data_IF_595583728085
#
_entry.id   IF_595583728085
#
_cell.length_a   1.000
_cell.length_b   1.000
_cell.length_c   1.000
_cell.angle_alpha   90.00
_cell.angle_beta   90.00
_cell.angle_gamma   90.00
#
_symmetry.space_group_name_H-M   'P 1'
#
loop_
_entity.id
_entity.type
_entity.pdbx_description
1 polymer ?
#
# COMPACT_ATOMS: atom_id res chain seq x y z
N UNK A 1 -25.86 11.82 5.25
CA UNK A 1 -26.17 10.36 5.83
C UNK A 1 -24.12 10.39 5.94
N UNK A 2 -23.84 9.78 6.64
CA UNK A 2 -22.86 9.00 6.92
C UNK A 2 -22.64 8.26 5.62
N UNK A 3 -21.38 8.28 4.89
CA UNK A 3 -21.33 7.37 4.14
C UNK A 3 -21.66 5.87 4.70
N UNK A 4 -21.86 4.52 3.87
CA UNK A 4 -22.17 3.41 4.30
C UNK A 4 -21.28 2.81 3.73
N UNK A 5 -20.31 1.83 4.75
CA UNK A 5 -19.18 1.48 5.06
C UNK A 5 -19.30 0.00 3.96
N UNK A 6 -19.01 -0.69 2.81
CA UNK A 6 -18.67 -1.74 2.60
C UNK A 6 -17.65 -2.40 2.14
N UNK A 7 -17.80 -3.22 3.34
CA UNK A 7 -16.44 -4.40 3.08
C UNK A 7 -16.66 -5.58 2.29
N UNK A 8 -15.31 -5.82 1.03
CA UNK A 8 -15.56 -6.33 0.08
C UNK A 8 -14.79 -7.71 0.77
N UNK A 9 -15.59 -8.53 1.18
CA UNK A 9 -15.17 -10.16 1.53
C UNK A 9 -15.05 -10.72 0.05
N UNK A 10 -13.71 -11.24 -0.59
CA UNK A 10 -13.69 -11.86 -1.58
C UNK A 10 -14.10 -13.33 -1.45
N UNK A 11 -15.39 -14.19 -1.79
CA UNK A 11 -15.57 -15.21 -0.92
C UNK A 11 -15.27 -16.61 -2.30
N UNK A 12 -13.97 -17.36 -2.22
CA UNK A 12 -13.11 -18.21 -3.35
C UNK A 12 -15.03 -19.01 -3.35
N UNK A 13 -15.64 -19.38 -4.77
CA UNK A 13 -16.18 -19.92 -5.14
C UNK A 13 -15.28 -20.79 -6.47
N UNK A 14 -14.52 -22.26 -6.02
CA UNK A 14 -14.42 -23.00 -7.07
C UNK A 14 -14.69 -24.31 -6.41
N UNK A 15 -14.98 -25.30 -6.62
CA UNK A 15 -15.34 -26.65 -6.87
C UNK A 15 -14.59 -27.37 -7.60
N UNK A 16 -13.31 -28.35 -7.15
CA UNK A 16 -12.74 -29.08 -7.65
C UNK A 16 -11.71 -29.75 -6.93
N UNK A 17 -11.18 -31.23 -6.37
CA UNK A 17 -10.37 -31.79 -6.19
C UNK A 17 -9.58 -31.76 -5.11
N UNK A 18 -9.56 -32.82 -3.83
CA UNK A 18 -8.72 -32.86 -3.02
C UNK A 18 -7.10 -32.72 -3.33
N UNK A 19 -6.61 -31.25 -3.41
CA UNK A 19 -5.22 -30.86 -3.21
C UNK A 19 -5.04 -30.70 -1.77
N UNK A 20 -4.41 -31.57 -0.86
CA UNK A 20 -4.33 -30.96 0.37
C UNK A 20 -3.66 -29.76 0.47
N UNK A 21 -3.96 -28.48 0.38
CA UNK A 21 -2.86 -27.49 -0.17
C UNK A 21 -3.20 -27.46 1.86
N UNK A 22 -1.16 -27.03 1.83
CA UNK A 22 -0.88 -26.88 3.31
C UNK A 22 -1.94 -25.35 3.69
N UNK A 23 -2.56 -25.31 5.08
CA UNK A 23 -2.64 -24.42 5.41
C UNK A 23 -1.94 -23.57 6.24
N UNK A 24 -0.72 -24.35 6.55
CA UNK A 24 0.26 -23.09 7.01
C UNK A 24 0.70 -21.88 6.33
N UNK A 25 0.67 -20.90 6.56
CA UNK A 25 1.40 -19.55 5.67
C UNK A 25 2.75 -19.74 6.07
N UNK A 26 3.48 -19.48 5.18
CA UNK A 26 4.70 -19.60 5.23
C UNK A 26 5.64 -18.73 5.59
N UNK A 27 6.85 -19.14 6.09
CA UNK A 27 8.03 -17.96 6.64
C UNK A 27 7.97 -16.76 5.69
N UNK A 28 7.65 -16.94 5.16
CA UNK A 28 8.55 -15.61 4.28
C UNK A 28 7.81 -15.64 2.41
N UNK A 29 7.92 -14.67 1.56
CA UNK A 29 6.95 -14.49 0.55
C UNK A 29 7.78 -13.62 0.03
N UNK A 30 7.70 -13.68 -1.36
CA UNK A 30 8.70 -13.27 -2.31
C UNK A 30 7.65 -12.16 -3.57
N UNK A 31 7.82 -10.93 -3.54
CA UNK A 31 6.93 -9.73 -4.56
C UNK A 31 8.08 -9.15 -5.18
N UNK A 32 7.84 -8.62 -6.19
CA UNK A 32 8.99 -7.58 -7.02
C UNK A 32 10.50 -7.66 -6.90
N UNK A 33 11.11 -8.67 -6.72
CA UNK A 33 12.30 -9.07 -6.80
C UNK A 33 12.86 -8.77 -5.00
N UNK A 34 12.34 -9.06 -3.98
CA UNK A 34 11.97 -8.72 -2.62
C UNK A 34 11.40 -10.18 -2.08
N UNK A 35 12.47 -10.61 -0.99
CA UNK A 35 12.26 -11.65 -0.06
C UNK A 35 11.40 -10.39 1.56
N UNK A 36 10.26 -11.46 1.59
CA UNK A 36 9.69 -10.12 3.10
C UNK A 36 9.53 -11.58 3.77
N UNK A 37 9.29 -11.54 5.13
CA UNK A 37 8.85 -12.32 6.09
C UNK A 37 7.57 -12.19 6.33
N UNK A 38 6.93 -12.94 6.81
CA UNK A 38 5.64 -13.09 7.03
C UNK A 38 5.53 -12.82 8.47
N UNK A 39 4.76 -11.46 8.74
CA UNK A 39 4.26 -10.86 10.16
C UNK A 39 3.91 -11.98 11.07
N UNK A 40 4.92 -12.57 11.73
CA UNK A 40 3.57 -12.91 13.24
C UNK A 40 2.78 -12.58 13.84
N UNK A 41 2.24 -11.26 14.01
CA UNK A 41 1.57 -10.25 14.40
C UNK A 41 1.09 -9.23 13.70
N UNK A 42 -0.05 -9.15 14.07
CA UNK A 42 -1.01 -7.89 12.91
C UNK A 42 0.17 -6.53 13.03
N UNK A 43 0.56 -6.62 11.77
CA UNK A 43 1.34 -5.32 11.13
C UNK A 43 0.42 -4.15 10.64
N UNK A 44 0.77 -3.10 10.96
CA UNK A 44 0.06 -1.78 10.47
C UNK A 44 1.28 -0.91 9.55
N UNK A 45 0.63 -0.64 8.35
CA UNK A 45 1.49 0.55 8.04
C UNK A 45 0.64 1.87 7.86
N UNK A 46 1.26 2.66 8.13
CA UNK A 46 0.24 3.89 7.89
C UNK A 46 1.72 4.96 7.04
N UNK A 47 0.35 5.04 6.30
CA UNK A 47 0.93 6.43 5.18
C UNK A 47 0.18 8.34 5.55
N UNK A 48 0.86 9.01 6.00
CA UNK A 48 0.41 10.08 6.75
C UNK A 48 0.57 10.97 4.73
N UNK A 49 -0.54 11.54 4.30
CA UNK A 49 0.08 12.12 3.50
C UNK A 49 -0.06 13.43 3.68
N UNK A 50 1.00 13.98 2.60
CA UNK A 50 1.96 15.54 3.28
C UNK A 50 2.56 15.75 4.22
N UNK A 51 3.11 14.52 4.99
CA UNK A 51 3.49 14.65 6.50
C UNK A 51 5.04 14.96 6.50
N UNK A 52 4.99 16.46 6.35
CA UNK A 52 6.36 16.95 5.95
C UNK A 52 7.30 16.92 7.28
N UNK A 53 8.14 16.89 7.27
CA UNK A 53 9.18 16.50 8.40
C UNK A 53 8.98 17.77 9.59
N UNK A 54 8.91 17.51 10.45
CA UNK A 54 8.38 18.53 11.38
C UNK A 54 6.57 18.62 12.11
N UNK A 55 6.25 18.60 11.45
CA UNK A 55 4.91 18.27 11.99
C UNK A 55 4.45 17.48 12.94
N UNK A 56 4.72 16.42 13.08
CA UNK A 56 4.81 15.79 14.69
C UNK A 56 5.94 16.31 15.35
N UNK A 57 7.01 16.61 15.15
CA UNK A 57 7.54 17.07 16.37
C UNK A 57 6.81 19.01 16.77
N UNK A 58 6.53 19.29 16.59
CA UNK A 58 6.07 20.47 16.75
C UNK A 58 4.43 20.41 17.51
N UNK A 59 3.74 19.30 16.97
CA UNK A 59 3.03 18.70 17.72
C UNK A 59 3.53 17.73 19.37
N UNK A 60 4.43 17.02 19.20
CA UNK A 60 4.50 16.62 20.41
C UNK A 60 5.08 17.75 21.62
N UNK A 61 5.92 18.92 20.91
CA UNK A 61 6.17 20.49 21.60
C UNK A 61 4.93 20.70 22.15
N UNK A 62 4.33 20.63 21.24
CA UNK A 62 3.02 21.67 21.72
C UNK A 62 1.75 20.92 22.95
N UNK A 63 2.25 19.27 23.36
CA UNK A 63 1.58 18.34 23.93
C UNK A 63 0.78 17.91 23.59
N UNK A 64 0.04 18.27 22.49
CA UNK A 64 -1.27 17.50 21.90
C UNK A 64 -0.70 16.21 20.96
N UNK A 65 0.09 15.20 20.88
CA UNK A 65 0.46 14.57 20.26
C UNK A 65 1.03 13.54 21.44
N UNK A 66 0.81 12.98 22.88
CA UNK A 66 1.29 12.08 23.64
C UNK A 66 1.47 10.77 22.61
N UNK A 67 0.91 9.96 22.02
CA UNK A 67 1.57 9.10 21.37
C UNK A 67 2.88 8.94 20.66
N UNK A 68 2.68 10.04 19.74
CA UNK A 68 4.27 10.07 19.07
C UNK A 68 4.92 10.60 19.67
N UNK A 69 5.06 11.45 21.01
CA UNK A 69 5.82 11.66 22.17
C UNK A 69 6.42 10.26 22.44
N UNK A 70 5.82 9.20 22.46
CA UNK A 70 6.30 8.28 23.43
C UNK A 70 6.80 6.95 22.11
N UNK A 71 6.62 7.50 21.07
CA UNK A 71 7.27 6.60 19.91
C UNK A 71 8.48 7.16 19.09
N UNK A 72 8.80 8.67 19.78
CA UNK A 72 9.75 9.53 19.27
C UNK A 72 10.96 8.40 20.64
N UNK A 73 10.47 8.29 21.60
CA UNK A 73 11.59 8.47 22.88
C UNK A 73 12.30 7.18 22.77
N UNK A 74 10.88 5.94 22.30
CA UNK A 74 11.13 4.33 22.65
C UNK A 74 11.09 3.78 21.37
N UNK A 75 10.45 4.17 20.77
CA UNK A 75 10.78 3.48 19.08
C UNK A 75 11.72 3.48 18.10
N UNK A 76 11.51 3.42 16.42
CA UNK A 76 12.58 4.07 15.72
C UNK A 76 11.99 4.85 14.80
N UNK A 77 12.54 6.07 14.69
CA UNK A 77 12.11 6.80 13.77
C UNK A 77 13.19 7.44 12.87
N UNK A 78 13.49 7.56 11.72
CA UNK A 78 14.37 8.03 10.92
C UNK A 78 13.42 9.04 9.29
N UNK A 79 14.25 9.92 9.02
CA UNK A 79 14.06 10.52 7.67
C UNK A 79 14.53 9.14 7.22
N UNK A 80 12.90 9.28 5.50
CA UNK A 80 13.30 8.63 4.30
C UNK A 80 13.42 9.43 2.83
N UNK A 81 13.84 9.42 1.93
CA UNK A 81 13.25 9.88 0.63
C UNK A 81 12.45 9.46 0.03
N UNK A 82 11.19 10.32 -0.16
CA UNK A 82 10.32 10.27 -1.26
C UNK A 82 10.63 9.79 -2.37
N UNK A 83 9.48 9.26 -3.40
CA UNK A 83 10.08 9.25 -4.64
C UNK A 83 9.64 10.25 -5.38
N UNK A 84 10.34 11.00 -6.71
CA UNK A 84 10.04 12.28 -7.78
C UNK A 84 9.64 11.63 -8.62
N UNK A 85 8.28 12.35 -9.14
CA UNK A 85 8.16 13.16 -8.44
C UNK A 85 7.01 13.08 -7.16
N UNK A 86 6.93 14.14 -6.63
CA UNK A 86 6.47 13.80 -4.61
C UNK A 86 4.90 13.69 -5.00
N UNK A 87 4.43 13.01 -5.46
CA UNK A 87 2.75 13.28 -5.88
C UNK A 87 2.63 12.06 -4.79
N UNK A 88 1.25 11.55 -4.32
CA UNK A 88 0.84 11.13 -3.63
C UNK A 88 0.33 9.85 -4.51
N UNK A 89 0.21 9.25 -5.51
CA UNK A 89 0.05 8.29 -6.66
C UNK A 89 0.99 7.39 -6.96
N UNK A 90 2.46 8.11 -7.13
CA UNK A 90 3.42 7.42 -7.66
C UNK A 90 3.98 7.15 -5.86
N UNK A 91 3.80 7.90 -4.96
CA UNK A 91 4.51 7.32 -3.40
C UNK A 91 3.90 6.31 -3.26
N UNK A 92 2.35 5.89 -2.83
CA UNK A 92 1.69 5.08 -2.45
C UNK A 92 1.61 3.42 -2.96
N UNK A 93 1.56 3.80 -4.71
CA UNK A 93 2.26 3.14 -5.23
C UNK A 93 3.40 2.30 -4.84
N UNK A 94 4.58 2.90 -4.69
CA UNK A 94 5.71 2.14 -4.75
C UNK A 94 6.10 2.08 -3.24
N UNK A 95 4.95 2.58 -2.00
CA UNK A 95 5.02 1.96 -0.66
C UNK A 95 4.56 0.32 -0.76
N UNK A 96 3.28 0.24 -1.97
CA UNK A 96 2.34 -1.68 -1.99
C UNK A 96 3.24 -1.93 -2.69
N UNK A 97 4.40 -1.67 -3.39
CA UNK A 97 4.59 -2.54 -4.07
C UNK A 97 6.06 -2.72 -4.06
N UNK A 98 6.93 -2.02 -3.28
CA UNK A 98 8.22 -1.97 -2.73
C UNK A 98 9.21 -1.73 -3.83
N UNK A 99 9.01 -1.04 -4.66
CA UNK A 99 9.91 -0.78 -5.98
C UNK A 99 9.54 0.81 -6.47
N UNK A 100 10.15 1.27 -7.29
CA UNK A 100 10.33 2.55 -8.15
C UNK A 100 8.91 2.45 -8.90
N UNK A 101 8.70 3.64 -9.54
CA UNK A 101 7.61 4.16 -11.10
C UNK A 101 8.11 3.50 -11.76
N UNK A 102 9.54 3.62 -12.04
CA UNK A 102 9.86 2.72 -13.16
C UNK A 102 9.77 1.27 -13.51
N UNK A 103 9.31 0.28 -12.49
CA UNK A 103 8.98 -0.59 -12.40
C UNK A 103 7.96 -0.92 -12.51
N UNK A 104 6.73 -0.36 -11.21
CA UNK A 104 5.50 -0.66 -11.28
C UNK A 104 4.15 0.53 -12.06
N UNK A 105 5.01 1.40 -13.04
CA UNK A 105 4.50 1.68 -13.90
C UNK A 105 3.48 3.41 -13.26
N UNK A 106 3.20 3.77 -11.97
CA UNK A 106 2.55 4.97 -11.88
C UNK A 106 3.77 6.13 -11.45
N UNK A 107 4.04 7.17 -12.31
CA UNK A 107 4.85 7.86 -12.43
C UNK A 107 4.00 9.22 -12.37
N UNK A 108 2.62 9.32 -12.21
CA UNK A 108 1.83 10.52 -12.08
C UNK A 108 0.42 10.39 -11.94
N UNK A 109 -0.42 11.37 -11.85
CA UNK A 109 -1.64 11.02 -12.41
C UNK A 109 -2.17 10.91 -13.71
N UNK A 110 -1.80 11.21 -14.86
CA UNK A 110 -2.01 11.05 -16.14
C UNK A 110 -0.96 11.12 -16.72
N UNK A 111 -0.53 9.98 -18.23
CA UNK A 111 0.36 10.83 -18.92
C UNK A 111 -0.11 11.22 -20.47
N UNK A 112 0.41 11.33 -21.13
CA UNK A 112 -0.03 11.59 -22.55
C UNK A 112 0.12 10.70 -23.75
N UNK A 113 -0.93 9.98 -24.38
CA UNK A 113 -0.65 9.08 -24.90
C UNK A 113 -0.26 9.46 -26.39
N UNK A 114 0.98 9.19 -27.10
CA UNK A 114 1.13 9.76 -28.54
C UNK A 114 0.53 9.52 -29.66
N UNK A 115 -0.26 7.88 -29.34
CA UNK A 115 -0.47 7.13 -30.07
C UNK A 115 -2.09 7.50 -30.27
N UNK A 116 -3.17 7.84 -29.26
CA UNK A 116 -4.42 8.36 -29.66
C UNK A 116 -4.14 9.67 -29.05
N UNK A 117 -3.26 10.42 -28.97
CA UNK A 117 -2.87 11.85 -29.02
C UNK A 117 -4.24 12.85 -28.32
N UNK A 118 -4.35 11.91 -26.20
CA UNK A 118 -4.99 11.95 -25.49
C UNK A 118 -4.39 12.24 -24.22
N UNK A 119 -4.64 12.89 -23.12
CA UNK A 119 -3.98 12.72 -21.51
C UNK A 119 -5.08 11.53 -21.11
N UNK A 120 -3.94 10.45 -20.85
CA UNK A 120 -4.69 9.42 -20.32
C UNK A 120 -4.56 9.20 -19.05
N UNK A 121 -5.72 9.26 -17.83
CA UNK A 121 -5.19 9.14 -16.56
C UNK A 121 -4.99 8.11 -16.03
N UNK A 122 -3.86 7.63 -14.84
CA UNK A 122 -3.21 6.51 -14.64
C UNK A 122 -3.54 6.32 -13.28
N UNK A 123 -4.88 6.50 -13.23
CA UNK A 123 -5.83 5.68 -11.60
C UNK A 123 -6.73 4.51 -12.04
N UNK A 124 -6.16 3.80 -12.89
CA UNK A 124 -7.06 3.01 -13.29
C UNK A 124 -6.16 1.68 -13.03
N UNK A 125 -6.04 0.44 -12.31
CA UNK A 125 -5.11 -0.43 -11.56
C UNK A 125 -4.48 -1.36 -13.02
N UNK A 126 -5.11 -1.10 -13.72
CA UNK A 126 -4.64 -2.12 -15.41
C UNK A 126 -3.14 -1.00 -15.94
N UNK A 127 -3.01 0.35 -15.21
CA UNK A 127 -1.57 0.89 -15.55
C UNK A 127 -0.67 0.35 -14.35
N UNK A 128 -0.87 -0.45 -13.51
CA UNK A 128 0.08 -1.34 -12.50
C UNK A 128 0.54 -2.38 -13.04
N UNK A 129 1.97 -2.38 -13.02
CA UNK A 129 2.71 -3.52 -14.04
C UNK A 129 2.86 -4.63 -12.92
N UNK A 130 2.99 -4.84 -12.00
CA UNK A 130 3.48 -4.98 -10.90
C UNK A 130 2.41 -5.90 -9.85
N UNK A 131 2.48 -6.61 -9.11
CA UNK A 131 1.54 -7.36 -7.85
C UNK A 131 1.87 -6.02 -7.06
N UNK A 132 0.90 -6.29 -5.93
CA UNK A 132 0.99 -5.49 -4.67
C UNK A 132 1.63 -6.58 -4.19
N UNK A 133 2.40 -5.81 -2.31
CA UNK A 133 2.47 -6.73 -1.26
C UNK A 133 1.51 -7.02 -0.57
N UNK A 134 0.41 -6.47 -0.99
CA UNK A 134 -0.91 -7.06 -0.28
C UNK A 134 -1.00 -7.96 -0.93
N UNK A 135 -1.41 -8.14 -2.36
CA UNK A 135 -1.70 -9.58 -2.94
C UNK A 135 -1.00 -10.77 -2.80
N UNK A 136 0.67 -10.42 -2.59
CA UNK A 136 0.99 -11.19 -2.39
C UNK A 136 1.25 -11.75 -0.76
N UNK A 137 1.11 -11.15 0.07
CA UNK A 137 0.47 -11.54 1.32
C UNK A 137 -0.91 -12.45 1.36
N UNK A 138 -2.03 -11.73 0.74
CA UNK A 138 -3.53 -12.76 0.65
C UNK A 138 -2.63 -14.05 -0.07
N UNK A 139 -2.27 -14.18 -1.23
CA UNK A 139 -1.71 -15.48 -1.61
C UNK A 139 -1.00 -16.19 -0.77
N UNK A 140 -0.31 -15.67 -0.12
CA UNK A 140 0.64 -16.85 1.21
C UNK A 140 -0.22 -16.95 2.46
N UNK A 141 -1.45 -16.95 2.48
CA UNK A 141 -2.77 -17.63 3.31
C UNK A 141 -3.13 -15.92 4.38
N UNK A 142 -2.15 -14.75 4.20
CA UNK A 142 -2.64 -13.97 5.48
C UNK A 142 -3.36 -13.35 5.16
N UNK A 143 -4.29 -13.12 6.47
CA UNK A 143 -5.06 -12.04 6.71
C UNK A 143 -5.22 -10.39 6.41
N UNK A 144 -6.00 -9.80 5.19
CA UNK A 144 -5.26 -8.41 4.92
C UNK A 144 -6.61 -7.73 4.62
N UNK A 145 -6.07 -6.18 5.25
CA UNK A 145 -6.92 -5.01 4.79
C UNK A 145 -6.39 -3.85 4.55
N UNK A 146 -6.82 -2.99 3.61
CA UNK A 146 -6.56 -1.76 3.07
C UNK A 146 -7.46 -0.83 3.51
N UNK A 147 -7.27 0.20 3.77
CA UNK A 147 -8.12 1.37 4.21
C UNK A 147 -7.26 2.85 3.64
N UNK A 148 -8.43 3.31 2.61
CA UNK A 148 -8.59 4.96 2.42
C UNK A 148 -8.81 5.30 2.02
N UNK A 149 -8.37 7.11 2.34
CA UNK A 149 -9.64 8.14 2.48
C UNK A 149 -10.18 8.87 1.49
N UNK A 150 -9.32 8.42 -0.03
CA UNK A 150 -9.99 8.49 -1.34
C UNK A 150 -10.13 7.02 -2.28
N UNK A 151 -11.24 6.90 -2.85
CA UNK A 151 -11.56 5.80 -3.55
C UNK A 151 -11.34 5.51 -4.91
N UNK A 152 -9.90 6.64 -5.26
CA UNK A 152 -9.56 6.29 -6.67
C UNK A 152 -8.04 5.20 -5.86
N UNK A 153 -7.63 5.48 -4.66
CA UNK A 153 -6.39 4.03 -4.88
C UNK A 153 -6.80 3.28 -3.73
N UNK A 154 -8.11 3.14 -3.85
CA UNK A 154 -9.09 2.29 -3.49
C UNK A 154 -8.76 0.74 -4.18
N UNK A 155 -8.95 1.19 -5.44
CA UNK A 155 -9.11 0.00 -6.76
C UNK A 155 -7.73 -0.76 -6.92
N UNK A 156 -6.42 0.26 -6.76
CA UNK A 156 -5.20 0.03 -7.26
C UNK A 156 -4.32 -0.72 -6.02
N UNK A 157 -5.00 -0.50 -4.84
CA UNK A 157 -4.65 -1.54 -3.39
C UNK A 157 -5.36 -3.16 -3.54
N UNK A 158 -6.10 -3.32 -4.14
CA UNK A 158 -6.76 -4.10 -3.92
C UNK A 158 -7.28 -4.93 -5.56
N UNK A 159 -5.40 -4.58 -6.22
CA UNK A 159 -5.85 -5.62 -7.89
C UNK A 159 -4.30 -6.95 -7.04
#
# INVERSE_FOLDING_TARGET
GPPKMRFVRASPKLSWGRVALSTAVPGFFEVNGRCYKVPKVPTVVVCVDGSEPGYVERAVEAGVAPFFRRMLETGTHTTISCVIPSFTNPNNMSIITGVPPSVHGICGNFFYDTESQQEVMMNDPAFLRVPTILQALQEAGCSVAAVTAKDKLRAMLGK
#
